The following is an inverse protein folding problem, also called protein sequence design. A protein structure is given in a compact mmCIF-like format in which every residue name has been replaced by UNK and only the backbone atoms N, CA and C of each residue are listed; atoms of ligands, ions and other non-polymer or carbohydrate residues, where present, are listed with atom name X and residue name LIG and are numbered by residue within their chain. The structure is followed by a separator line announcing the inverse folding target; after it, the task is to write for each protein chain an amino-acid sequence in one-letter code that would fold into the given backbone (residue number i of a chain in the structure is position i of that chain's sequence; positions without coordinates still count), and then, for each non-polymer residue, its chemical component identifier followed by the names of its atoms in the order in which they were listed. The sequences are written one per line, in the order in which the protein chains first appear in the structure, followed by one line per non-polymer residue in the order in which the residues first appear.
data_IF_884206178339
#
_entry.id   IF_884206178339
#
_cell.length_a   1.000
_cell.length_b   1.000
_cell.length_c   1.000
_cell.angle_alpha   90.00
_cell.angle_beta   90.00
_cell.angle_gamma   90.00
#
_symmetry.space_group_name_H-M   'P 1'
#
loop_
_entity.id
_entity.type
_entity.pdbx_description
1 polymer ?
#
# COMPACT_ATOMS: atom_id res chain seq x y z
N UNK A 1 1.38 19.45 -15.89
CA UNK A 1 1.83 20.72 -16.94
C UNK A 1 1.12 21.50 -17.76
N UNK A 2 -0.02 20.75 -18.10
CA UNK A 2 -1.35 21.11 -19.44
C UNK A 2 -2.26 22.04 -18.62
N UNK A 3 -2.05 21.48 -16.85
CA UNK A 3 -3.63 21.59 -16.41
C UNK A 3 -2.90 23.53 -15.50
N UNK A 4 -1.70 23.69 -15.70
CA UNK A 4 -1.11 25.38 -15.15
C UNK A 4 -2.03 26.63 -15.77
N UNK A 5 -2.79 27.26 -15.34
CA UNK A 5 -3.91 28.65 -15.72
C UNK A 5 -2.82 29.91 -16.41
N UNK A 6 -2.18 29.16 -17.18
CA UNK A 6 -1.42 30.46 -18.43
C UNK A 6 -1.58 29.87 -19.47
N UNK A 7 -0.78 30.89 -20.42
CA UNK A 7 -1.13 30.86 -21.76
C UNK A 7 -0.23 29.74 -22.15
N UNK A 8 -0.88 29.83 -23.40
CA UNK A 8 0.21 28.44 -24.07
C UNK A 8 1.81 29.12 -24.26
N UNK A 9 2.32 29.98 -24.67
CA UNK A 9 3.69 30.64 -24.92
C UNK A 9 4.44 30.60 -23.68
N UNK A 10 3.92 31.28 -22.66
CA UNK A 10 4.39 30.31 -20.90
C UNK A 10 4.40 29.14 -20.64
N UNK A 11 3.42 28.13 -20.90
CA UNK A 11 3.70 26.58 -21.15
C UNK A 11 5.04 25.96 -21.92
N UNK A 12 5.08 27.12 -22.82
CA UNK A 12 6.26 25.84 -23.86
C UNK A 12 7.17 26.57 -22.88
N UNK A 13 7.25 27.92 -22.85
CA UNK A 13 8.83 28.60 -21.73
C UNK A 13 9.00 27.78 -20.87
N UNK A 14 8.05 27.43 -19.81
CA UNK A 14 8.34 27.32 -19.00
C UNK A 14 8.85 25.22 -19.31
N UNK A 15 8.40 24.71 -20.18
CA UNK A 15 8.60 23.26 -20.34
C UNK A 15 9.80 23.81 -20.86
N UNK A 16 10.44 24.55 -21.69
CA UNK A 16 11.64 24.79 -22.77
C UNK A 16 12.68 24.28 -21.51
N UNK A 17 12.19 25.30 -20.18
CA UNK A 17 12.93 25.47 -18.99
C UNK A 17 13.72 24.15 -18.23
N UNK A 18 12.26 23.58 -18.16
CA UNK A 18 12.41 22.12 -17.42
C UNK A 18 13.14 21.38 -17.85
N UNK A 19 13.35 20.66 -19.62
CA UNK A 19 13.89 20.45 -20.34
C UNK A 19 15.71 20.18 -20.16
N UNK A 20 15.42 22.09 -20.29
CA UNK A 20 17.25 22.15 -20.12
C UNK A 20 17.58 22.26 -18.54
N UNK A 21 16.87 22.46 -17.81
CA UNK A 21 17.45 21.75 -16.69
C UNK A 21 17.75 20.38 -16.58
N UNK A 22 16.70 19.38 -16.49
CA UNK A 22 17.17 18.10 -16.41
C UNK A 22 18.38 17.72 -17.45
N UNK A 23 18.40 18.31 -18.90
CA UNK A 23 19.73 17.87 -19.64
C UNK A 23 20.73 18.44 -19.02
N UNK A 24 21.00 19.11 -18.14
CA UNK A 24 21.76 19.97 -16.89
C UNK A 24 21.80 19.00 -15.61
N UNK A 25 21.62 18.04 -15.39
CA UNK A 25 21.50 17.46 -14.05
C UNK A 25 21.17 18.43 -12.79
N UNK A 26 20.22 19.68 -13.29
CA UNK A 26 19.90 20.36 -12.30
C UNK A 26 18.07 20.46 -11.75
N UNK A 27 17.94 20.74 -10.51
CA UNK A 27 17.00 20.82 -10.12
C UNK A 27 15.74 20.64 -11.05
N UNK A 28 15.09 20.09 -11.34
CA UNK A 28 14.04 20.56 -12.18
C UNK A 28 12.83 21.06 -11.73
N UNK A 29 12.21 22.11 -12.60
CA UNK A 29 11.20 22.91 -12.32
C UNK A 29 10.03 22.01 -12.04
N UNK A 30 9.58 20.79 -12.51
CA UNK A 30 8.34 19.80 -12.05
C UNK A 30 8.76 18.21 -11.52
N UNK A 31 7.84 17.70 -10.66
CA UNK A 31 8.33 16.39 -10.10
C UNK A 31 8.14 15.91 -11.36
N UNK A 32 9.10 14.63 -11.62
CA UNK A 32 9.57 13.99 -13.25
C UNK A 32 9.23 12.49 -12.14
N UNK A 33 9.34 11.48 -13.32
CA UNK A 33 9.40 9.92 -13.11
C UNK A 33 9.97 9.61 -13.57
N UNK A 34 11.26 8.90 -13.39
CA UNK A 34 11.17 7.84 -14.42
C UNK A 34 10.77 6.57 -14.76
N UNK A 35 11.17 6.23 -16.12
CA UNK A 35 11.07 5.24 -16.77
C UNK A 35 10.39 3.86 -15.99
N UNK A 36 9.18 3.41 -15.78
CA UNK A 36 9.22 1.68 -15.74
C UNK A 36 9.90 1.00 -16.26
N UNK A 37 10.96 -0.16 -15.28
CA UNK A 37 11.74 -0.73 -15.51
C UNK A 37 11.37 -1.91 -16.94
N UNK A 38 11.22 -2.29 -17.59
CA UNK A 38 11.21 -3.45 -18.36
C UNK A 38 10.65 -5.04 -17.42
N UNK A 39 9.66 -6.03 -17.79
CA UNK A 39 9.52 -7.21 -17.14
C UNK A 39 10.74 -7.78 -17.30
N UNK A 40 10.66 -8.65 -16.47
CA UNK A 40 11.30 -9.87 -16.27
C UNK A 40 10.75 -11.12 -17.05
N UNK A 41 11.78 -12.03 -17.14
CA UNK A 41 11.76 -12.84 -18.22
C UNK A 41 10.60 -13.82 -17.40
N UNK A 42 9.60 -14.27 -18.39
CA UNK A 42 8.61 -15.08 -17.68
C UNK A 42 8.87 -16.66 -17.13
N UNK A 43 10.23 -16.75 -18.25
CA UNK A 43 11.06 -18.55 -18.09
C UNK A 43 11.59 -17.91 -16.37
N UNK A 44 12.46 -17.15 -16.28
CA UNK A 44 13.26 -17.01 -15.17
C UNK A 44 12.22 -16.74 -14.19
N UNK A 45 11.14 -15.67 -13.78
CA UNK A 45 10.45 -15.52 -13.25
C UNK A 45 9.54 -17.08 -12.91
N UNK A 46 9.13 -17.90 -13.56
CA UNK A 46 8.37 -19.44 -13.19
C UNK A 46 9.92 -20.05 -12.62
N UNK A 47 10.91 -20.33 -13.09
CA UNK A 47 11.92 -20.54 -12.68
C UNK A 47 11.93 -20.41 -11.15
N UNK A 48 12.43 -19.02 -11.01
CA UNK A 48 12.48 -18.80 -9.64
C UNK A 48 11.57 -18.94 -8.47
N UNK A 49 9.72 -18.22 -9.40
CA UNK A 49 8.54 -18.98 -8.62
C UNK A 49 8.83 -20.51 -8.09
N UNK A 50 9.44 -21.72 -8.64
CA UNK A 50 9.45 -22.67 -8.12
C UNK A 50 10.35 -23.28 -7.07
N UNK A 51 11.05 -22.52 -6.43
CA UNK A 51 11.56 -22.73 -5.52
C UNK A 51 11.17 -21.56 -4.33
N UNK A 52 10.06 -20.90 -4.65
CA UNK A 52 9.14 -20.36 -3.39
C UNK A 52 8.16 -21.64 -2.88
N UNK A 53 8.06 -21.32 -1.52
CA UNK A 53 6.92 -21.81 -0.64
C UNK A 53 5.49 -21.93 -1.08
N UNK A 54 4.85 -22.88 -1.57
CA UNK A 54 3.49 -22.98 -2.10
C UNK A 54 2.57 -23.24 -0.92
N UNK A 55 1.72 -22.58 -0.80
CA UNK A 55 1.14 -22.24 0.74
C UNK A 55 -0.78 -22.93 0.48
N UNK A 56 -0.99 -22.11 -1.04
CA UNK A 56 -2.31 -22.22 -1.79
C UNK A 56 -2.50 -22.30 -2.80
N UNK A 57 -4.08 -22.47 -3.37
CA UNK A 57 -4.10 -22.41 -4.52
C UNK A 57 -6.06 -21.74 -4.76
N UNK A 58 -6.11 -21.21 -5.64
CA UNK A 58 -7.32 -20.58 -5.42
C UNK A 58 -8.57 -21.28 -6.69
N UNK A 59 -9.64 -21.13 -7.11
CA UNK A 59 -11.01 -22.25 -7.25
C UNK A 59 -10.54 -21.69 -9.10
N UNK A 60 -10.02 -20.30 -9.32
CA UNK A 60 -9.80 -20.17 -10.79
C UNK A 60 -8.02 -20.71 -11.26
N UNK A 61 -7.98 -21.64 -10.37
CA UNK A 61 -6.21 -22.55 -11.25
C UNK A 61 -5.24 -21.36 -10.58
N UNK A 62 -4.94 -20.00 -9.87
CA UNK A 62 -3.82 -19.45 -10.04
C UNK A 62 -3.08 -19.68 -8.31
N UNK A 63 -2.04 -19.82 -8.37
CA UNK A 63 -1.40 -20.63 -7.28
C UNK A 63 -0.85 -19.05 -6.15
N UNK A 64 -0.51 -19.59 -5.06
CA UNK A 64 0.01 -18.62 -3.99
C UNK A 64 1.06 -19.07 -3.32
N UNK A 65 1.83 -17.92 -3.47
CA UNK A 65 3.53 -18.97 -2.91
C UNK A 65 3.84 -17.30 -2.01
N UNK A 66 4.73 -18.28 -0.65
CA UNK A 66 5.66 -17.65 -0.10
C UNK A 66 7.05 -17.29 -0.10
N UNK A 67 7.39 -16.31 -0.49
CA UNK A 67 8.71 -16.03 -0.77
C UNK A 67 9.59 -14.89 -0.09
N UNK A 68 10.55 -15.24 0.39
CA UNK A 68 11.87 -14.81 1.68
C UNK A 68 12.62 -14.44 0.49
N UNK A 69 13.04 -13.08 0.59
CA UNK A 69 13.92 -12.47 -0.24
C UNK A 69 15.67 -13.14 -0.40
N UNK A 70 16.04 -13.40 -1.29
CA UNK A 70 17.54 -14.57 -1.04
C UNK A 70 18.86 -13.06 -2.50
N UNK A 71 19.80 -12.40 -1.99
CA UNK A 71 19.81 -11.82 -3.33
C UNK A 71 19.52 -11.08 -4.13
N UNK A 72 19.70 -11.34 -5.62
CA UNK A 72 19.46 -10.74 -6.94
C UNK A 72 18.44 -11.59 -7.16
N UNK A 73 17.03 -11.29 -7.42
CA UNK A 73 15.80 -12.09 -7.51
C UNK A 73 15.17 -11.33 -8.68
N UNK A 74 14.86 -12.78 -10.28
CA UNK A 74 13.46 -11.92 -10.68
C UNK A 74 12.50 -11.76 -10.14
N UNK A 75 11.89 -12.52 -8.79
CA UNK A 75 10.86 -12.50 -8.21
C UNK A 75 10.77 -10.56 -7.37
N UNK A 76 11.57 -10.43 -7.34
CA UNK A 76 11.95 -8.93 -6.08
C UNK A 76 12.03 -7.74 -7.17
N UNK A 77 12.10 -7.79 -8.21
CA UNK A 77 12.81 -7.10 -9.14
C UNK A 77 11.35 -6.65 -9.99
N UNK A 78 10.17 -8.01 -10.11
CA UNK A 78 9.27 -7.87 -11.00
C UNK A 78 7.97 -7.66 -9.66
N UNK A 79 8.34 -8.00 -8.45
CA UNK A 79 7.18 -7.22 -7.79
C UNK A 79 7.48 -5.66 -7.53
N UNK A 80 8.61 -5.11 -7.53
CA UNK A 80 8.76 -3.98 -7.46
C UNK A 80 8.24 -3.19 -8.74
N UNK A 81 8.89 -3.75 -9.87
CA UNK A 81 8.41 -3.27 -11.47
C UNK A 81 6.60 -2.73 -10.92
N UNK A 82 5.97 -4.00 -10.80
CA UNK A 82 4.49 -4.45 -10.72
C UNK A 82 3.82 -3.33 -9.48
N UNK A 83 4.33 -3.14 -8.19
CA UNK A 83 3.87 -2.20 -7.67
C UNK A 83 4.20 -0.63 -7.89
N UNK A 84 5.27 -0.45 -8.32
CA UNK A 84 5.12 0.90 -9.51
C UNK A 84 4.21 1.36 -10.45
N UNK A 85 4.07 0.36 -11.37
CA UNK A 85 2.58 0.44 -12.12
C UNK A 85 1.55 0.53 -11.28
N UNK A 86 1.14 0.04 -10.52
CA UNK A 86 -0.04 0.01 -9.69
C UNK A 86 -0.25 1.41 -8.77
N UNK A 87 0.21 1.44 -8.14
CA UNK A 87 0.56 2.49 -7.44
C UNK A 87 0.64 3.95 -7.86
N UNK A 88 1.49 3.94 -9.22
CA UNK A 88 1.46 5.37 -10.53
C UNK A 88 0.02 4.99 -10.99
N UNK A 89 -0.46 4.17 -11.23
CA UNK A 89 -1.93 4.05 -11.78
C UNK A 89 -3.25 5.04 -10.80
N UNK A 90 -3.18 5.01 -9.42
CA UNK A 90 -3.60 5.48 -8.59
C UNK A 90 -2.91 6.60 -7.67
N UNK A 91 -1.91 7.58 -8.34
CA UNK A 91 -1.07 8.57 -8.13
C UNK A 91 -0.61 8.34 -6.46
N UNK A 92 0.18 7.24 -6.29
CA UNK A 92 1.25 7.14 -5.29
C UNK A 92 2.47 6.07 -5.81
N UNK A 93 2.78 6.18 -6.85
CA UNK A 93 4.28 5.50 -7.17
C UNK A 93 5.23 6.26 -6.81
N UNK A 94 6.15 5.61 -6.25
CA UNK A 94 7.80 6.59 -5.82
C UNK A 94 8.35 6.96 -6.96
N UNK A 95 7.59 7.20 -8.34
CA UNK A 95 8.32 7.61 -9.58
C UNK A 95 9.57 6.98 -9.75
N UNK A 96 9.81 6.06 -9.62
CA UNK A 96 11.37 5.16 -9.51
C UNK A 96 10.92 4.15 -10.64
N UNK A 97 12.35 3.23 -11.21
CA UNK A 97 11.72 2.70 -12.06
C UNK A 97 10.61 1.22 -11.37
N UNK A 98 11.18 0.91 -10.03
CA UNK A 98 10.71 -0.04 -9.26
C UNK A 98 10.76 0.94 -8.18
N UNK A 99 9.44 0.08 -7.24
CA UNK A 99 8.94 0.08 -6.24
C UNK A 99 9.74 -0.95 -5.08
N UNK A 100 10.92 -0.73 -4.92
CA UNK A 100 11.81 -1.19 -3.72
C UNK A 100 12.41 -0.76 -2.57
N UNK A 101 12.20 -0.98 -1.17
CA UNK A 101 12.66 -0.30 -0.18
C UNK A 101 13.53 -1.48 0.33
N UNK A 102 14.44 -0.57 1.62
CA UNK A 102 15.05 -1.74 2.61
C UNK A 102 14.50 -2.75 3.26
N UNK A 103 13.32 -2.42 3.29
CA UNK A 103 12.51 -3.41 4.33
C UNK A 103 12.23 -4.78 3.43
N UNK A 104 12.13 -4.95 2.49
CA UNK A 104 12.17 -5.41 0.98
C UNK A 104 13.16 -7.00 1.36
N UNK A 105 14.29 -6.53 1.87
CA UNK A 105 15.19 -7.52 2.36
C UNK A 105 15.17 -8.91 3.13
N UNK A 106 13.90 -8.04 4.33
CA UNK A 106 13.59 -9.24 5.07
C UNK A 106 12.25 -9.96 5.50
N UNK A 107 11.25 -8.37 5.33
CA UNK A 107 9.94 -9.10 4.89
C UNK A 107 9.87 -10.34 4.04
N UNK A 108 8.72 -10.52 4.12
CA UNK A 108 8.09 -11.76 3.33
C UNK A 108 7.41 -11.45 2.28
N UNK A 109 6.87 -12.28 1.29
CA UNK A 109 6.32 -11.67 0.38
C UNK A 109 5.35 -12.86 0.12
N UNK A 110 4.06 -12.30 0.42
CA UNK A 110 2.45 -13.23 -0.15
C UNK A 110 1.98 -12.89 -1.82
N UNK A 111 2.33 -13.83 -2.70
CA UNK A 111 2.25 -13.37 -4.01
C UNK A 111 1.38 -14.71 -4.69
N UNK A 112 0.53 -13.73 -5.44
CA UNK A 112 -0.72 -14.48 -6.17
C UNK A 112 -0.38 -14.61 -7.27
N UNK A 113 0.01 -16.09 -8.39
CA UNK A 113 0.92 -16.04 -9.10
C UNK A 113 -0.11 -16.77 -10.33
N UNK A 114 -0.24 -16.52 -11.23
CA UNK A 114 -1.14 -16.72 -12.32
C UNK A 114 -0.39 -17.84 -13.62
N UNK A 115 -0.82 -19.10 -13.59
CA UNK A 115 0.25 -20.25 -14.14
C UNK A 115 0.26 -20.36 -15.66
N UNK A 116 -0.86 -19.74 -15.87
CA UNK A 116 -1.28 -19.87 -17.71
C UNK A 116 -0.62 -18.62 -18.05
N UNK A 117 -0.65 -17.15 -17.45
CA UNK A 117 -0.07 -15.91 -17.99
C UNK A 117 1.52 -16.00 -17.71
N UNK A 118 2.17 -16.82 -16.68
CA UNK A 118 3.31 -16.63 -16.26
C UNK A 118 3.74 -15.70 -15.64
N UNK A 119 2.65 -15.01 -15.02
CA UNK A 119 2.83 -13.48 -13.79
C UNK A 119 2.31 -13.55 -12.92
N UNK A 120 2.83 -12.16 -11.98
CA UNK A 120 2.36 -12.22 -10.72
C UNK A 120 1.59 -11.25 -11.02
N UNK A 121 0.37 -11.61 -10.37
CA UNK A 121 -1.02 -11.10 -10.53
C UNK A 121 -1.15 -9.96 -9.23
N UNK A 122 -0.26 -10.14 -8.41
CA UNK A 122 -0.48 -9.48 -6.88
C UNK A 122 0.52 -9.80 -6.13
N UNK A 123 0.65 -8.99 -5.06
CA UNK A 123 1.46 -9.33 -3.73
C UNK A 123 0.59 -8.43 -2.44
N UNK A 124 1.28 -9.11 -1.41
CA UNK A 124 1.44 -8.52 0.14
C UNK A 124 2.79 -8.63 0.25
N UNK A 125 3.23 -7.44 1.11
CA UNK A 125 4.53 -8.16 2.25
C UNK A 125 4.07 -7.76 3.29
N UNK A 126 4.61 -9.15 4.31
CA UNK A 126 4.34 -9.53 5.50
C UNK A 126 5.38 -8.95 6.41
N UNK A 127 5.34 -9.01 7.34
CA UNK A 127 6.30 -8.61 8.70
C UNK A 127 5.80 -9.71 9.48
N UNK A 128 6.33 -10.64 10.42
CA UNK A 128 6.05 -11.47 11.23
C UNK A 128 6.69 -10.76 12.99
N UNK A 129 5.78 -9.96 13.26
CA UNK A 129 6.44 -8.72 14.10
C UNK A 129 7.62 -9.47 15.77
N UNK A 130 6.99 -10.48 16.05
CA UNK A 130 7.96 -11.07 16.88
C UNK A 130 9.26 -11.55 15.94
N UNK A 131 9.51 -11.83 14.95
CA UNK A 131 10.65 -12.71 14.58
C UNK A 131 11.45 -11.41 13.72
N UNK A 132 10.67 -10.24 13.75
CA UNK A 132 11.56 -9.10 13.24
C UNK A 132 12.18 -8.66 14.41
N UNK A 133 11.43 -8.31 15.41
CA UNK A 133 11.98 -7.98 16.58
C UNK A 133 13.13 -8.51 17.36
N UNK A 134 13.16 -9.69 17.29
CA UNK A 134 14.48 -10.99 17.67
C UNK A 134 15.55 -11.12 16.59
N UNK A 135 15.18 -10.51 15.74
CA UNK A 135 16.28 -10.74 14.83
C UNK A 135 16.62 -8.71 14.65
N UNK A 136 16.38 -7.97 15.36
CA UNK A 136 16.70 -6.32 15.71
C UNK A 136 16.19 -5.84 14.33
N UNK A 137 14.98 -6.14 13.70
CA UNK A 137 14.55 -5.50 12.49
C UNK A 137 13.71 -4.40 12.68
N UNK A 138 13.76 -3.43 11.69
CA UNK A 138 12.83 -2.08 12.20
C UNK A 138 11.48 -2.57 11.46
N UNK A 139 9.87 -2.14 12.17
CA UNK A 139 8.95 -2.41 10.90
C UNK A 139 9.13 -1.60 10.33
N UNK A 140 8.49 -1.27 9.15
CA UNK A 140 8.19 -0.30 8.23
C UNK A 140 7.12 0.72 8.72
N UNK A 141 6.29 0.58 9.58
CA UNK A 141 4.88 1.40 10.42
C UNK A 141 5.77 1.84 11.06
N UNK A 142 6.83 1.63 11.69
CA UNK A 142 7.98 2.38 12.85
C UNK A 142 8.45 3.83 11.79
N UNK A 143 8.56 3.56 10.59
CA UNK A 143 8.99 5.12 9.95
C UNK A 143 7.88 6.12 10.10
N UNK A 144 6.55 5.51 10.03
CA UNK A 144 5.19 6.72 10.08
C UNK A 144 4.95 6.46 11.19
N UNK A 145 5.24 6.05 12.51
CA UNK A 145 4.51 5.74 13.60
C UNK A 145 5.12 6.29 15.01
N UNK A 146 5.19 6.29 15.75
CA UNK A 146 5.95 6.33 17.20
C UNK A 146 4.74 5.14 18.29
N UNK A 147 5.15 4.46 18.67
CA UNK A 147 4.50 3.52 19.31
C UNK A 147 4.99 3.35 20.81
N UNK A 148 4.46 3.44 22.01
CA UNK A 148 4.71 3.21 22.92
C UNK A 148 4.76 1.57 23.47
N UNK A 149 5.21 1.37 25.02
CA UNK A 149 5.26 -0.30 25.48
C UNK A 149 4.36 -0.69 25.16
N UNK A 150 3.31 0.06 25.43
CA UNK A 150 1.98 -1.01 25.51
C UNK A 150 1.46 -1.85 24.52
N UNK A 151 2.40 -1.54 22.88
CA UNK A 151 1.98 -2.03 21.95
C UNK A 151 2.67 -3.77 21.88
N UNK A 152 3.99 -3.79 22.87
CA UNK A 152 4.54 -4.82 22.87
C UNK A 152 3.94 -5.88 23.29
N UNK A 153 2.96 -6.18 23.58
CA UNK A 153 2.10 -7.89 23.60
C UNK A 153 1.06 -7.90 22.05
N UNK A 154 0.95 -6.72 21.21
CA UNK A 154 0.75 -6.84 20.07
C UNK A 154 1.98 -7.16 19.28
N UNK A 155 2.89 -6.73 19.55
CA UNK A 155 3.50 -7.16 18.83
C UNK A 155 4.42 -8.83 18.85
N UNK A 156 4.49 -9.30 19.82
CA UNK A 156 4.32 -10.66 20.26
C UNK A 156 3.74 -11.67 19.68
N UNK A 157 2.62 -10.96 19.25
CA UNK A 157 1.70 -11.84 18.36
C UNK A 157 1.22 -11.02 16.87
N UNK A 158 1.90 -10.08 16.50
CA UNK A 158 1.91 -9.27 15.23
C UNK A 158 2.01 -10.17 13.78
N UNK A 159 1.02 -9.70 13.10
CA UNK A 159 2.05 -9.50 11.70
C UNK A 159 1.36 -7.92 11.02
N UNK A 160 2.74 -7.35 10.75
CA UNK A 160 2.68 -6.52 9.71
C UNK A 160 2.62 -6.91 8.70
N UNK A 161 1.02 -6.16 7.68
CA UNK A 161 0.73 -5.84 6.13
C UNK A 161 0.57 -4.79 5.59
N UNK A 162 1.74 -4.86 4.46
CA UNK A 162 1.99 -3.65 3.20
C UNK A 162 2.13 -3.78 2.51
N UNK A 163 2.36 -3.05 1.70
CA UNK A 163 3.19 -2.66 -0.36
C UNK A 163 2.07 -3.91 -0.45
N UNK A 164 0.82 -3.40 -0.30
CA UNK A 164 -0.38 -4.48 -1.39
C UNK A 164 -0.67 -4.04 -2.52
N UNK A 165 -0.81 -4.92 -3.64
CA UNK A 165 -0.84 -4.30 -4.92
C UNK A 165 -1.66 -5.28 -5.70
N UNK A 166 -2.08 -5.40 -6.88
CA UNK A 166 -2.86 -5.79 -7.61
C UNK A 166 -2.74 -5.85 -9.35
N UNK A 167 -2.42 -5.95 -9.95
CA UNK A 167 -1.81 -5.72 -11.65
C UNK A 167 -2.88 -4.48 -11.97
N UNK A 168 -3.06 -3.23 -12.62
CA UNK A 168 -4.43 -3.30 -12.94
C UNK A 168 -5.06 -4.21 -13.92
N UNK A 169 -4.41 -4.87 -14.60
CA UNK A 169 -5.29 -5.78 -16.06
C UNK A 169 -5.95 -6.92 -14.93
N UNK A 170 -5.67 -7.15 -13.58
CA UNK A 170 -6.63 -7.70 -12.57
C UNK A 170 -7.93 -7.03 -12.07
N UNK A 171 -7.42 -5.96 -11.98
CA UNK A 171 -9.10 -4.73 -11.06
C UNK A 171 -9.98 -5.67 -11.50
N UNK A 172 -11.52 -5.13 -10.37
CA UNK A 172 -12.53 -5.74 -11.07
C UNK A 172 -12.90 -7.34 -10.70
N UNK A 173 -11.63 -8.15 -10.31
CA UNK A 173 -11.56 -9.64 -10.31
C UNK A 173 -11.59 -9.96 -8.74
N UNK A 174 -11.50 -11.54 -8.71
CA UNK A 174 -11.44 -11.52 -7.02
C UNK A 174 -10.13 -11.26 -6.33
N UNK A 175 -8.67 -10.95 -7.09
CA UNK A 175 -7.48 -11.16 -7.09
C UNK A 175 -7.11 -10.70 -5.37
N UNK A 176 -7.79 -9.55 -4.86
CA UNK A 176 -8.00 -9.17 -3.78
C UNK A 176 -8.33 -10.02 -2.55
N UNK A 177 -9.64 -10.27 -2.99
CA UNK A 177 -10.30 -11.59 -1.90
C UNK A 177 -8.70 -13.10 -2.09
N UNK A 178 -8.57 -13.62 -2.92
CA UNK A 178 -7.33 -14.53 -3.02
C UNK A 178 -6.19 -14.26 -2.57
N UNK A 179 -5.75 -12.77 -2.19
CA UNK A 179 -4.67 -12.30 -1.66
C UNK A 179 -5.10 -12.75 0.07
N UNK A 180 -6.21 -12.06 0.37
CA UNK A 180 -6.80 -12.71 1.66
C UNK A 180 -6.66 -14.09 2.28
N UNK A 181 -7.03 -14.73 1.21
CA UNK A 181 -7.20 -16.26 1.28
C UNK A 181 -5.56 -16.59 1.68
N UNK A 182 -4.45 -16.07 1.07
CA UNK A 182 -3.59 -16.60 0.86
C UNK A 182 -2.61 -15.98 2.50
N UNK A 183 -3.12 -14.72 3.04
CA UNK A 183 -3.03 -14.32 4.50
C UNK A 183 -3.63 -15.21 5.37
N UNK A 184 -4.92 -16.06 5.37
CA UNK A 184 -5.38 -16.74 5.89
C UNK A 184 -4.82 -18.01 6.16
N UNK A 185 -3.54 -19.12 4.95
CA UNK A 185 -2.94 -19.76 4.64
C UNK A 185 -1.87 -19.24 5.60
N UNK A 186 -1.50 -18.11 5.31
CA UNK A 186 -0.11 -17.92 6.10
C UNK A 186 -0.84 -17.99 7.70
N UNK A 187 -1.70 -17.33 8.34
CA UNK A 187 -1.97 -17.38 9.63
C UNK A 187 -2.27 -18.83 10.59
N UNK A 188 -2.66 -19.94 9.20
CA UNK A 188 -2.75 -21.29 9.72
C UNK A 188 -1.60 -21.82 10.14
N UNK A 189 -0.36 -21.34 9.49
CA UNK A 189 0.97 -22.15 9.55
C UNK A 189 1.49 -21.37 10.85
N UNK A 190 0.77 -20.03 11.17
CA UNK A 190 1.67 -19.03 12.17
C UNK A 190 0.72 -19.28 13.46
N UNK A 191 -0.34 -20.44 14.03
CA UNK A 191 -1.26 -19.84 14.95
C UNK A 191 -1.01 -19.13 16.03
N UNK A 192 0.09 -18.42 16.63
CA UNK A 192 0.31 -17.60 17.82
C UNK A 192 -0.04 -15.98 16.98
N UNK A 193 -0.12 -15.54 15.60
CA UNK A 193 -0.22 -14.34 15.56
C UNK A 193 -1.70 -14.46 15.62
N UNK A 194 -2.07 -13.63 16.41
CA UNK A 194 -3.44 -12.98 16.72
C UNK A 194 -3.65 -11.09 16.27
N UNK A 195 -2.95 -10.42 16.09
CA UNK A 195 -3.29 -9.36 15.32
C UNK A 195 -2.54 -8.79 14.01
N UNK A 196 -3.47 -8.50 13.16
CA UNK A 196 -3.07 -8.21 11.99
C UNK A 196 -3.31 -6.33 12.10
N UNK A 197 -2.15 -5.72 11.40
CA UNK A 197 -1.72 -4.34 11.33
C UNK A 197 -1.11 -4.21 10.30
N UNK A 198 -1.21 -2.63 10.19
CA UNK A 198 -0.58 -2.02 8.41
C UNK A 198 -1.12 -0.73 8.32
N UNK A 199 -0.59 0.56 7.66
CA UNK A 199 -0.47 1.79 7.28
C UNK A 199 -1.45 1.32 6.19
N UNK A 200 -3.04 2.36 6.09
CA UNK A 200 -3.56 2.36 4.94
C UNK A 200 -3.42 3.84 4.55
N UNK A 201 -3.57 3.76 3.19
CA UNK A 201 -3.19 5.62 2.22
C UNK A 201 -4.74 5.65 1.79
N UNK A 202 -4.71 6.67 2.36
CA UNK A 202 -5.88 7.97 1.39
C UNK A 202 -5.36 8.57 0.02
N UNK A 203 -5.64 8.36 -1.17
CA UNK A 203 -5.19 8.95 -2.11
C UNK A 203 -5.06 10.41 -2.45
N UNK A 204 -3.93 10.96 -3.06
CA UNK A 204 -3.54 12.84 -2.80
C UNK A 204 -4.86 12.96 -3.72
N UNK A 205 -5.31 12.34 -4.64
CA UNK A 205 -6.50 12.29 -5.57
C UNK A 205 -7.82 13.26 -5.48
N UNK A 206 -7.96 12.47 -4.01
CA UNK A 206 -9.20 12.38 -3.13
C UNK A 206 -9.36 13.75 -2.61
N UNK A 207 -10.62 14.31 -2.78
CA UNK A 207 -10.92 15.97 -2.40
C UNK A 207 -10.68 15.52 -0.62
N UNK A 208 -10.31 16.93 -0.35
CA UNK A 208 -10.21 17.17 1.28
C UNK A 208 -11.55 16.35 1.47
N UNK A 209 -12.52 17.29 1.43
CA UNK A 209 -13.68 16.77 2.28
C UNK A 209 -13.75 15.41 2.12
N UNK A 210 -13.10 14.72 0.79
CA UNK A 210 -13.50 13.09 1.36
C UNK A 210 -13.11 12.55 2.33
N UNK A 211 -11.75 12.95 2.59
CA UNK A 211 -10.55 12.64 3.30
C UNK A 211 -10.99 12.76 4.74
N UNK A 212 -11.40 14.12 4.92
CA UNK A 212 -11.93 14.85 6.70
C UNK A 212 -12.83 13.93 7.05
N UNK A 213 -14.03 13.52 5.83
CA UNK A 213 -14.72 12.65 6.33
C UNK A 213 -14.69 11.14 6.59
N UNK A 214 -13.80 10.83 5.99
CA UNK A 214 -13.51 8.79 6.39
C UNK A 214 -12.31 9.06 7.10
N UNK A 215 -11.48 9.94 7.72
CA UNK A 215 -10.54 10.32 8.75
C UNK A 215 -11.77 10.46 10.53
N UNK A 216 -12.72 11.24 10.27
CA UNK A 216 -13.55 11.64 11.29
C UNK A 216 -14.23 10.01 11.17
N UNK A 217 -15.17 9.48 10.28
CA UNK A 217 -15.49 8.10 10.61
C UNK A 217 -14.63 6.95 10.94
N UNK A 218 -13.89 7.39 10.72
CA UNK A 218 -12.63 5.95 12.02
C UNK A 218 -12.21 6.49 13.34
N UNK A 219 -12.15 7.57 13.46
CA UNK A 219 -12.07 8.08 14.52
C UNK A 219 -13.34 7.71 15.63
N UNK A 220 -14.67 7.63 15.04
CA UNK A 220 -15.81 7.79 15.50
C UNK A 220 -15.65 6.75 16.28
N UNK A 221 -15.30 5.79 14.96
CA UNK A 221 -16.30 3.97 15.41
C UNK A 221 -14.93 3.21 15.78
N UNK A 222 -13.97 3.72 15.45
CA UNK A 222 -12.85 2.50 15.36
C UNK A 222 -11.57 3.38 16.63
N UNK A 223 -11.71 4.54 16.92
CA UNK A 223 -10.68 4.95 18.50
C UNK A 223 -10.72 3.74 19.35
N UNK A 224 -9.70 3.11 19.43
CA UNK A 224 -9.21 2.61 21.13
C UNK A 224 -9.67 3.56 22.29
N UNK A 225 -10.86 4.20 22.83
CA UNK A 225 -10.71 4.81 23.66
C UNK A 225 -9.77 4.74 25.15
N UNK A 226 -8.92 5.46 25.18
CA UNK A 226 -8.32 5.47 26.52
C UNK A 226 -6.53 4.35 26.47
N UNK A 227 -6.30 4.55 25.04
CA UNK A 227 -5.08 3.75 24.70
C UNK A 227 -4.41 4.16 23.72
N UNK A 228 -3.34 4.71 24.09
CA UNK A 228 -1.67 5.61 23.73
C UNK A 228 -1.32 4.41 23.07
N UNK A 229 -1.61 3.93 22.12
CA UNK A 229 -0.58 2.40 21.72
C UNK A 229 0.20 3.13 20.40
N UNK A 230 -0.25 3.87 19.71
CA UNK A 230 0.27 4.70 18.65
C UNK A 230 -0.03 5.99 18.54
N UNK A 231 0.85 6.85 17.88
CA UNK A 231 0.28 8.28 17.42
C UNK A 231 1.64 8.41 15.83
N UNK A 232 0.42 9.39 15.24
CA UNK A 232 1.45 9.56 14.05
C UNK A 232 2.60 10.55 14.06
N UNK A 233 3.33 10.38 13.51
CA UNK A 233 4.53 10.95 13.40
C UNK A 233 4.34 12.63 12.13
N UNK A 234 3.27 12.41 11.56
CA UNK A 234 2.68 13.25 10.96
C UNK A 234 1.11 13.29 10.77
N UNK A 235 0.89 13.74 12.01
CA UNK A 235 -0.64 14.06 12.29
C UNK A 235 -2.01 14.39 11.05
N UNK A 236 -2.99 13.49 10.87
CA UNK A 236 -3.57 15.11 10.17
C UNK A 236 -4.71 15.43 10.62
N UNK A 237 -4.88 16.61 10.75
CA UNK A 237 -5.89 17.94 11.24
C UNK A 237 -6.58 17.53 10.70
N UNK A 238 -8.08 17.21 10.92
CA UNK A 238 -9.26 17.62 11.13
C UNK A 238 -9.63 19.38 10.41
N UNK A 239 -10.31 20.13 10.41
CA UNK A 239 -10.61 21.47 10.28
C UNK A 239 -11.37 21.50 12.34
N UNK A 240 -11.27 22.77 12.54
CA UNK A 240 -11.81 22.84 13.68
C UNK A 240 -13.28 23.03 13.69
N UNK A 241 -14.13 23.52 12.54
CA UNK A 241 -15.70 23.52 12.06
C UNK A 241 -16.53 22.06 12.51
N UNK A 242 -14.95 21.21 11.92
CA UNK A 242 -15.66 19.73 12.01
C UNK A 242 -16.45 18.97 12.81
N UNK A 243 -16.41 19.41 14.06
CA UNK A 243 -17.24 18.90 15.52
C UNK A 243 -18.54 19.37 15.07
N UNK A 244 -18.69 20.62 14.39
CA UNK A 244 -20.47 21.40 14.09
C UNK A 244 -20.76 20.37 12.76
N UNK A 245 -20.38 18.90 12.44
CA UNK A 245 -21.10 18.47 11.43
C UNK A 245 -22.51 17.19 12.05
N UNK A 246 -23.34 17.99 12.41
CA UNK A 246 -24.57 17.71 12.44
C UNK A 246 -25.42 18.04 10.94
N UNK A 247 -24.51 18.43 10.15
CA UNK A 247 -25.29 18.33 8.81
C UNK A 247 -24.69 17.02 8.01
N UNK A 248 -24.01 16.21 8.37
CA UNK A 248 -23.31 14.96 7.75
C UNK A 248 -24.60 13.93 8.34
N UNK A 249 -25.01 13.98 9.44
CA UNK A 249 -25.67 13.13 10.18
C UNK A 249 -25.04 11.37 10.58
N UNK A 250 -23.48 12.19 10.65
CA UNK A 250 -22.78 10.88 11.37
C UNK A 250 -22.63 11.10 12.89
N UNK A 251 -23.19 10.15 13.49
CA UNK A 251 -23.52 10.13 15.27
C UNK A 251 -22.56 9.65 15.77
N UNK A 252 -21.90 8.38 15.74
CA UNK A 252 -21.56 7.22 16.30
C UNK A 252 -22.27 6.50 17.01
N UNK A 253 -23.34 6.47 16.97
CA UNK A 253 -24.22 4.74 17.90
C UNK A 253 -24.51 4.62 16.82
N UNK A 254 -24.77 4.35 15.81
CA UNK A 254 -25.29 3.51 14.90
C UNK A 254 -24.27 3.17 13.61
N UNK A 255 -23.27 2.13 13.69
CA UNK A 255 -22.24 1.85 12.58
C UNK A 255 -22.73 1.72 10.93
N UNK A 256 -23.99 1.34 11.26
CA UNK A 256 -24.71 0.69 10.05
C UNK A 256 -25.31 2.21 9.55
N UNK A 257 -25.88 2.65 10.28
CA UNK A 257 -26.51 4.03 9.47
C UNK A 257 -25.53 4.60 8.93
N UNK A 258 -24.62 5.14 9.83
CA UNK A 258 -23.55 6.06 9.86
C UNK A 258 -22.27 5.78 8.40
N UNK A 259 -22.58 4.48 8.10
CA UNK A 259 -21.35 3.42 7.22
C UNK A 259 -22.27 4.37 5.21
N UNK A 260 -23.77 3.47 5.57
CA UNK A 260 -24.56 3.43 4.26
C UNK A 260 -25.04 5.52 4.35
N UNK A 261 -24.52 6.80 5.36
CA UNK A 261 -24.31 7.57 5.30
C UNK A 261 -23.22 8.41 4.53
N UNK A 262 -22.12 7.81 5.05
CA UNK A 262 -20.66 8.04 4.57
C UNK A 262 -20.62 8.18 3.09
N UNK A 263 -21.28 6.41 3.06
CA UNK A 263 -21.19 5.68 1.39
C UNK A 263 -21.85 6.96 0.54
N UNK A 264 -22.86 7.36 1.12
CA UNK A 264 -23.92 8.15 0.05
C UNK A 264 -23.44 9.85 -0.04
N UNK A 265 -22.60 9.98 0.94
CA UNK A 265 -22.14 11.39 0.87
C UNK A 265 -20.48 11.48 0.08
N UNK A 266 -20.34 10.40 -0.04
CA UNK A 266 -18.84 9.78 -0.63
C UNK A 266 -19.10 9.71 -2.10
N UNK A 267 -20.30 9.34 -2.80
CA UNK A 267 -20.58 9.36 -3.81
C UNK A 267 -20.99 9.87 -4.55
N UNK A 268 -21.25 11.40 -3.75
CA UNK A 268 -21.99 12.95 -4.29
C UNK A 268 -20.68 13.86 -4.29
N UNK A 269 -19.23 13.39 -3.63
CA UNK A 269 -18.27 14.28 -3.88
C UNK A 269 -16.73 13.75 -5.10
#
# INVERSE_FOLDING_TARGET
YGGLPINLKEKVRLFRRHLYQLAKDKKPLFKTQTAIAHPESKIELKQAMSACEHIGQTQDNKQIYLYRHQGSSPIMREIGRLREIAFRAVGEGSGNRRDVDPYDRYYEHLILWDVEDLEIVGAYRLGNTSQMLEAEQALYTQSLFNYTEQMTPYFDNGLELGRSFVQPKYWGKRSLDYLWYGIGAYLNKHPKIRYLFGPVTLSNSMPKAAKDLLVYFYKLHFSAAGTNLVSSKMPYHLPQDFNDVAEFKITGVDYKSDFMTLKNLLANM
#
